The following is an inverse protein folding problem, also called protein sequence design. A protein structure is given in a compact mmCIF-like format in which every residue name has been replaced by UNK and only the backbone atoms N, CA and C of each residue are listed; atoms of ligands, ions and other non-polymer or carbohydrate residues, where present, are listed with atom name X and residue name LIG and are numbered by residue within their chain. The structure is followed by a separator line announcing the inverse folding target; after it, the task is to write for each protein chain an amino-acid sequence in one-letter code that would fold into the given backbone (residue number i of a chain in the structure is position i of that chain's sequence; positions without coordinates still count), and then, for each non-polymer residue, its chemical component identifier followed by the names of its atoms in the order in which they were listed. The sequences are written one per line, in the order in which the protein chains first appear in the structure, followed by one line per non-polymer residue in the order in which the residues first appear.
data_IF_761691788494
#
_entry.id   IF_761691788494
#
_cell.length_a   1.000
_cell.length_b   1.000
_cell.length_c   1.000
_cell.angle_alpha   90.00
_cell.angle_beta   90.00
_cell.angle_gamma   90.00
#
_symmetry.space_group_name_H-M   'P 1'
#
loop_
_entity.id
_entity.type
_entity.pdbx_description
1 polymer ?
#
# COMPACT_ATOMS: atom_id res chain seq x y z
N UNK A 1 7.52 -21.85 36.93
CA UNK A 1 8.44 -22.54 36.68
C UNK A 1 8.24 -22.46 34.66
N UNK A 2 7.49 -21.15 34.27
CA UNK A 2 7.39 -20.91 32.64
C UNK A 2 8.15 -20.72 31.44
N UNK A 3 9.60 -20.06 32.32
CA UNK A 3 10.02 -19.51 31.45
C UNK A 3 11.52 -20.19 30.40
N UNK A 4 10.63 -21.83 30.45
CA UNK A 4 11.35 -22.55 29.20
C UNK A 4 10.84 -23.34 28.53
N UNK A 5 9.86 -22.80 28.32
CA UNK A 5 9.26 -22.85 26.70
C UNK A 5 9.68 -22.35 25.57
N UNK A 6 9.07 -21.37 25.25
CA UNK A 6 9.54 -20.44 24.10
C UNK A 6 11.01 -20.68 23.96
N UNK A 7 12.27 -20.27 24.44
CA UNK A 7 13.03 -20.74 24.29
C UNK A 7 13.67 -22.59 23.67
N UNK A 8 12.59 -23.26 24.21
CA UNK A 8 12.80 -24.22 23.65
C UNK A 8 11.96 -24.60 22.50
N UNK A 9 10.71 -24.11 22.25
CA UNK A 9 9.70 -23.62 21.00
C UNK A 9 10.75 -23.00 19.68
N UNK A 10 11.60 -21.61 19.72
CA UNK A 10 12.95 -21.57 19.19
C UNK A 10 13.94 -22.07 19.03
N UNK A 11 14.58 -22.72 19.72
CA UNK A 11 15.85 -23.93 19.24
C UNK A 11 14.95 -25.30 18.61
N UNK A 12 13.45 -25.79 19.13
CA UNK A 12 13.43 -26.84 18.42
C UNK A 12 12.77 -26.72 16.77
N UNK A 13 12.04 -25.42 16.40
CA UNK A 13 11.46 -25.34 14.96
C UNK A 13 12.59 -24.29 14.49
N UNK A 14 13.19 -23.97 14.87
CA UNK A 14 14.17 -22.55 14.75
C UNK A 14 13.91 -21.58 13.95
N UNK A 15 12.70 -21.34 15.01
CA UNK A 15 11.73 -19.77 14.38
C UNK A 15 12.22 -18.86 15.20
N UNK A 16 12.35 -17.66 14.66
CA UNK A 16 12.61 -16.38 15.05
C UNK A 16 11.25 -15.83 15.85
N UNK A 17 11.14 -15.48 17.42
CA UNK A 17 10.09 -14.82 17.67
C UNK A 17 10.43 -13.28 18.02
N UNK A 18 9.67 -12.43 16.98
CA UNK A 18 9.77 -10.76 17.59
C UNK A 18 10.17 -10.80 18.89
N UNK A 19 10.73 -9.47 19.18
CA UNK A 19 10.92 -9.16 20.90
C UNK A 19 10.09 -8.38 20.91
N UNK A 20 9.13 -7.99 20.69
CA UNK A 20 7.92 -7.01 20.70
C UNK A 20 6.56 -8.48 20.99
N UNK A 21 6.25 -9.26 22.23
CA UNK A 21 5.66 -9.89 22.64
C UNK A 21 4.95 -9.60 24.02
N UNK A 22 3.92 -10.03 23.96
CA UNK A 22 3.40 -10.10 25.66
C UNK A 22 2.74 -11.33 25.54
N UNK A 23 3.46 -11.46 27.32
CA UNK A 23 3.05 -12.75 27.84
C UNK A 23 1.27 -13.23 28.57
N UNK A 24 0.27 -13.18 27.92
CA UNK A 24 -1.03 -13.01 28.88
C UNK A 24 -1.01 -14.39 29.92
N UNK A 25 -1.17 -14.13 30.74
CA UNK A 25 -1.58 -15.01 31.80
C UNK A 25 -2.86 -15.57 32.13
N UNK A 26 -3.49 -14.55 31.55
CA UNK A 26 -5.17 -15.04 31.42
C UNK A 26 -5.26 -16.40 30.42
N UNK A 27 -6.22 -17.24 31.23
CA UNK A 27 -6.24 -18.68 30.58
C UNK A 27 -7.49 -18.61 29.32
N UNK A 28 -7.14 -18.26 28.42
CA UNK A 28 -8.07 -18.38 27.31
C UNK A 28 -9.22 -19.00 26.96
N UNK A 29 -10.47 -18.40 27.82
CA UNK A 29 -11.50 -19.54 27.79
C UNK A 29 -12.53 -19.41 26.33
N UNK A 30 -12.07 -19.38 25.21
CA UNK A 30 -12.53 -19.99 24.00
C UNK A 30 -12.13 -21.27 23.55
N UNK A 31 -13.15 -22.16 22.62
CA UNK A 31 -12.45 -23.44 22.26
C UNK A 31 -11.77 -22.54 20.92
N UNK A 32 -10.62 -23.43 21.10
CA UNK A 32 -9.68 -23.39 19.84
C UNK A 32 -10.09 -23.68 18.73
N UNK A 33 -10.20 -23.09 17.53
CA UNK A 33 -10.97 -23.75 16.49
C UNK A 33 -9.63 -23.98 15.72
N UNK A 34 -10.14 -25.34 14.85
CA UNK A 34 -9.45 -26.76 14.30
C UNK A 34 -8.20 -26.51 13.74
N UNK A 35 -8.35 -25.54 12.75
CA UNK A 35 -7.07 -24.47 11.99
C UNK A 35 -7.17 -22.74 12.85
N UNK A 36 -5.66 -23.16 14.04
CA UNK A 36 -5.27 -22.06 14.28
C UNK A 36 -5.04 -20.78 13.66
N UNK A 37 -4.96 -21.20 12.53
CA UNK A 37 -4.47 -19.87 11.46
C UNK A 37 -5.99 -19.15 11.21
N UNK A 38 -7.67 -19.49 11.51
CA UNK A 38 -8.03 -18.76 11.56
C UNK A 38 -8.58 -17.54 12.36
N UNK A 39 -7.42 -17.48 13.86
CA UNK A 39 -7.72 -16.78 14.71
C UNK A 39 -7.04 -15.18 13.97
N UNK A 40 -6.24 -15.46 13.00
CA UNK A 40 -5.29 -14.27 12.76
C UNK A 40 -5.97 -13.47 11.54
N UNK A 41 -6.83 -14.38 10.63
CA UNK A 41 -7.79 -13.90 9.84
C UNK A 41 -9.17 -13.09 9.72
N UNK A 42 -9.09 -12.76 10.73
CA UNK A 42 -10.50 -11.55 11.69
C UNK A 42 -9.45 -10.84 12.02
N UNK A 43 -9.81 -9.77 10.68
CA UNK A 43 -9.45 -8.34 11.20
C UNK A 43 -11.33 -7.89 12.34
N UNK A 44 -10.48 -6.97 13.19
CA UNK A 44 -11.79 -7.08 14.54
C UNK A 44 -12.68 -5.85 14.08
N UNK A 45 -12.39 -4.93 13.12
CA UNK A 45 -12.83 -4.14 12.42
C UNK A 45 -14.07 -4.46 11.31
N UNK A 46 -13.96 -5.58 11.61
CA UNK A 46 -15.40 -6.32 10.11
C UNK A 46 -16.69 -6.26 11.06
N UNK A 47 -17.72 -5.02 11.52
CA UNK A 47 -18.77 -5.36 11.78
C UNK A 47 -20.00 -5.55 10.40
N UNK A 48 -19.22 -7.23 9.69
CA UNK A 48 -20.30 -7.53 8.63
C UNK A 48 -20.89 -8.75 9.60
N UNK A 49 -22.42 -8.85 10.06
CA UNK A 49 -22.97 -10.34 10.19
C UNK A 49 -24.38 -9.46 9.73
N UNK A 50 -23.86 -9.68 7.93
CA UNK A 50 -24.86 -10.18 7.06
C UNK A 50 -24.85 -10.34 5.84
N UNK A 51 -24.00 -11.58 5.40
CA UNK A 51 -23.76 -12.02 4.23
C UNK A 51 -24.96 -12.94 3.51
N UNK A 52 -26.18 -12.77 4.34
CA UNK A 52 -27.27 -13.95 4.23
C UNK A 52 -28.16 -13.15 2.87
N UNK A 53 -28.50 -12.01 2.52
CA UNK A 53 -29.48 -11.24 2.65
C UNK A 53 -29.45 -10.78 0.99
N UNK A 54 -28.07 -11.38 0.06
CA UNK A 54 -27.94 -10.63 -1.26
C UNK A 54 -28.40 -11.42 -2.21
N UNK A 55 -28.67 -12.71 -2.27
CA UNK A 55 -28.92 -13.55 -2.97
C UNK A 55 -30.53 -13.86 -3.57
N UNK A 56 -31.23 -13.08 -2.36
CA UNK A 56 -32.43 -12.93 -2.68
C UNK A 56 -33.36 -11.48 -3.98
N UNK A 57 -32.24 -10.83 -3.83
CA UNK A 57 -32.71 -9.80 -4.44
C UNK A 57 -33.09 -9.99 -5.96
N UNK A 58 -31.72 -10.61 -6.57
CA UNK A 58 -31.99 -11.41 -7.97
C UNK A 58 -32.94 -11.73 -9.07
N UNK A 59 -34.59 -12.51 -8.25
CA UNK A 59 -35.25 -13.10 -9.08
C UNK A 59 -36.82 -12.04 -8.74
N UNK A 60 -36.78 -10.63 -8.48
CA UNK A 60 -37.71 -9.81 -9.39
C UNK A 60 -37.37 -8.96 -10.43
N UNK A 61 -37.32 -9.01 -11.34
CA UNK A 61 -37.76 -8.51 -12.23
C UNK A 61 -37.16 -9.49 -13.87
N UNK A 62 -37.83 -10.45 -14.39
CA UNK A 62 -37.82 -11.41 -15.68
C UNK A 62 -38.93 -10.78 -16.46
N UNK A 63 -38.65 -10.13 -17.30
CA UNK A 63 -38.98 -10.14 -18.90
C UNK A 63 -37.61 -9.90 -19.43
N UNK A 64 -37.44 -11.57 -19.88
CA UNK A 64 -36.15 -11.88 -20.59
C UNK A 64 -35.31 -10.38 -21.70
N UNK A 65 -33.82 -10.27 -20.60
CA UNK A 65 -32.94 -9.97 -22.14
C UNK A 65 -32.04 -10.97 -22.12
N UNK A 66 -32.55 -12.12 -22.71
CA UNK A 66 -30.84 -12.77 -23.16
C UNK A 66 -31.07 -12.38 -24.79
N UNK A 67 -30.24 -11.58 -24.89
CA UNK A 67 -29.97 -11.26 -26.36
C UNK A 67 -28.72 -10.06 -26.33
N UNK A 68 -28.42 -9.21 -25.48
CA UNK A 68 -27.16 -8.23 -25.75
C UNK A 68 -26.09 -8.90 -25.85
N UNK A 69 -26.14 -9.97 -25.75
CA UNK A 69 -24.07 -10.47 -25.94
C UNK A 69 -24.26 -11.52 -26.72
N UNK A 70 -25.10 -11.75 -27.66
CA UNK A 70 -25.14 -13.39 -28.45
C UNK A 70 -24.22 -13.10 -29.60
N UNK A 71 -23.19 -11.76 -30.04
CA UNK A 71 -22.49 -11.79 -31.00
C UNK A 71 -21.79 -10.75 -30.93
N UNK A 72 -20.19 -10.92 -31.12
CA UNK A 72 -19.71 -9.39 -30.94
C UNK A 72 -20.24 -8.36 -32.68
N UNK A 73 -20.71 -9.32 -33.32
CA UNK A 73 -21.05 -8.62 -34.40
C UNK A 73 -22.23 -7.64 -34.36
N UNK A 74 -23.31 -8.04 -33.21
CA UNK A 74 -24.36 -7.24 -32.98
C UNK A 74 -23.83 -5.90 -32.46
N UNK A 75 -22.37 -5.91 -31.96
CA UNK A 75 -22.02 -4.84 -30.99
C UNK A 75 -21.70 -3.40 -32.40
N UNK A 76 -20.73 -4.14 -33.38
CA UNK A 76 -20.42 -3.62 -34.20
C UNK A 76 -21.49 -2.90 -35.13
N UNK A 77 -22.73 -3.59 -35.24
CA UNK A 77 -23.92 -3.28 -35.82
C UNK A 77 -24.25 -2.01 -35.50
N UNK A 78 -24.26 -1.85 -34.48
CA UNK A 78 -24.86 -0.34 -33.32
C UNK A 78 -24.18 0.82 -33.47
N UNK A 79 -23.09 -0.28 -33.64
CA UNK A 79 -21.69 1.54 -33.88
C UNK A 79 -21.80 2.29 -35.15
N UNK A 80 -22.06 1.04 -36.02
CA UNK A 80 -22.39 1.19 -37.77
C UNK A 80 -23.49 2.28 -37.59
N UNK A 81 -24.39 1.88 -36.99
CA UNK A 81 -25.94 2.65 -37.55
C UNK A 81 -25.86 4.32 -37.12
N UNK A 82 -24.92 4.75 -36.38
CA UNK A 82 -24.47 5.86 -36.12
C UNK A 82 -23.98 6.88 -37.38
N UNK A 83 -24.63 7.78 -38.21
CA UNK A 83 -23.79 8.19 -39.31
C UNK A 83 -22.69 9.89 -38.60
N UNK A 84 -21.71 9.44 -39.01
CA UNK A 84 -20.21 10.49 -38.88
C UNK A 84 -20.30 11.01 -39.83
N UNK A 85 -21.34 12.02 -40.08
CA UNK A 85 -21.43 13.00 -41.43
C UNK A 85 -20.57 14.24 -40.81
N UNK A 86 -19.40 14.42 -41.27
CA UNK A 86 -18.69 15.34 -41.95
C UNK A 86 -18.61 16.92 -41.75
N UNK A 87 -17.65 17.61 -41.02
CA UNK A 87 -17.08 19.12 -41.15
C UNK A 87 -18.63 19.70 -41.64
N UNK A 88 -18.99 20.72 -40.56
CA UNK A 88 -19.81 22.28 -41.00
C UNK A 88 -19.33 22.52 -40.31
N UNK A 89 -18.22 23.81 -40.03
CA UNK A 89 -18.36 24.93 -38.90
C UNK A 89 -19.78 25.44 -38.72
N UNK A 90 -20.42 25.12 -37.58
CA UNK A 90 -21.66 25.59 -36.59
C UNK A 90 -21.27 26.33 -35.25
N UNK A 91 -21.63 27.37 -35.32
CA UNK A 91 -21.44 28.26 -34.16
C UNK A 91 -21.95 27.69 -33.01
N UNK A 92 -21.25 27.31 -32.25
CA UNK A 92 -21.67 26.61 -30.78
C UNK A 92 -22.87 27.52 -30.12
N UNK A 93 -23.93 27.16 -30.37
CA UNK A 93 -25.09 27.80 -29.80
C UNK A 93 -25.61 27.46 -27.89
N UNK A 94 -25.74 28.89 -28.06
CA UNK A 94 -25.43 29.70 -26.87
C UNK A 94 -26.18 28.64 -25.89
N UNK A 95 -26.96 27.46 -26.08
CA UNK A 95 -27.39 26.84 -25.18
C UNK A 95 -26.52 25.55 -24.64
N UNK A 96 -25.68 25.82 -25.15
CA UNK A 96 -24.64 24.57 -24.75
C UNK A 96 -23.99 25.10 -23.69
N UNK A 97 -23.38 26.07 -23.58
CA UNK A 97 -22.50 27.17 -22.64
C UNK A 97 -23.70 27.40 -21.07
N UNK A 98 -24.93 27.91 -21.74
CA UNK A 98 -25.91 27.76 -20.55
C UNK A 98 -25.87 26.44 -19.84
N UNK A 99 -26.09 25.31 -20.21
CA UNK A 99 -25.85 24.21 -19.54
C UNK A 99 -24.71 23.92 -18.09
N UNK A 100 -23.52 24.51 -18.79
CA UNK A 100 -22.44 24.13 -18.33
C UNK A 100 -22.61 25.03 -17.17
N UNK A 101 -23.13 26.30 -16.99
CA UNK A 101 -23.12 27.27 -15.85
C UNK A 101 -23.97 27.31 -14.60
N UNK A 102 -24.89 25.90 -15.18
CA UNK A 102 -26.37 25.76 -13.91
C UNK A 102 -25.90 24.77 -13.15
N UNK A 103 -24.87 24.55 -13.06
CA UNK A 103 -24.43 23.80 -11.74
C UNK A 103 -24.11 24.35 -10.43
N UNK A 104 -24.94 24.95 -10.20
CA UNK A 104 -24.14 25.93 -8.85
C UNK A 104 -25.75 25.74 -8.00
N UNK A 105 -25.74 24.45 -7.16
CA UNK A 105 -26.83 24.50 -6.13
C UNK A 105 -28.24 24.65 -5.91
N UNK A 106 -29.11 23.84 -5.37
CA UNK A 106 -28.52 23.84 -3.61
C UNK A 106 -28.21 22.49 -2.95
N UNK A 107 -27.94 22.54 -1.86
CA UNK A 107 -27.72 21.49 -0.57
C UNK A 107 -28.29 20.24 -1.18
N UNK A 108 -27.79 19.18 -1.35
CA UNK A 108 -27.70 17.81 -0.97
C UNK A 108 -26.40 17.42 -0.71
N UNK A 109 -25.60 16.60 0.07
CA UNK A 109 -24.82 15.53 0.92
C UNK A 109 -24.15 14.91 0.03
N UNK A 110 -23.44 15.06 -1.42
CA UNK A 110 -22.92 14.67 -2.23
C UNK A 110 -21.34 14.78 -2.12
N UNK A 111 -21.30 12.92 -1.22
CA UNK A 111 -19.95 12.28 -0.90
C UNK A 111 -19.25 12.54 -2.17
N UNK A 112 -18.03 13.11 -1.88
CA UNK A 112 -16.87 12.90 -3.37
C UNK A 112 -16.50 12.15 -3.74
N UNK A 113 -17.21 11.49 -4.85
CA UNK A 113 -16.58 10.45 -5.10
C UNK A 113 -15.44 10.64 -6.18
N UNK A 114 -14.22 10.84 -6.17
CA UNK A 114 -13.07 11.24 -6.87
C UNK A 114 -13.38 10.28 -8.09
N UNK A 115 -13.84 10.56 -9.57
CA UNK A 115 -14.09 9.46 -10.10
C UNK A 115 -12.66 8.92 -11.04
N UNK A 116 -11.97 9.18 -10.76
CA UNK A 116 -10.42 8.32 -11.04
C UNK A 116 -9.48 8.79 -9.84
N UNK A 117 -9.22 7.46 -9.08
CA UNK A 117 -8.34 6.87 -8.24
C UNK A 117 -6.78 6.79 -9.08
N UNK A 118 -5.57 7.34 -8.94
CA UNK A 118 -4.33 6.83 -9.70
C UNK A 118 -4.44 4.93 -9.36
N UNK A 119 -4.58 4.24 -9.88
CA UNK A 119 -4.37 2.29 -9.09
C UNK A 119 -2.78 2.68 -9.24
N UNK A 120 -2.57 2.94 -7.46
CA UNK A 120 -1.52 3.04 -6.59
C UNK A 120 -1.36 1.04 -6.82
N UNK A 121 -0.43 1.18 -7.35
CA UNK A 121 0.19 -0.78 -7.47
C UNK A 121 0.91 -0.69 -5.72
N UNK A 122 0.51 -1.66 -4.95
CA UNK A 122 0.91 -1.63 -3.79
C UNK A 122 2.02 -2.14 -3.86
N UNK A 123 2.80 -1.32 -3.48
CA UNK A 123 4.78 -1.31 -3.64
C UNK A 123 4.82 -2.24 -2.13
N UNK A 124 5.57 -2.92 -2.02
CA UNK A 124 5.65 -4.08 -0.49
C UNK A 124 7.24 -2.62 0.03
N UNK A 125 6.60 -2.68 1.52
CA UNK A 125 7.31 -2.64 2.37
C UNK A 125 9.31 -3.05 2.38
N UNK A 126 10.18 -2.72 2.27
CA UNK A 126 11.33 -3.46 2.47
C UNK A 126 11.85 -3.37 3.97
N UNK A 127 12.39 -4.46 4.00
CA UNK A 127 12.91 -5.14 5.60
C UNK A 127 13.90 -4.37 5.84
N UNK A 128 13.96 -3.22 6.54
CA UNK A 128 14.96 -2.22 7.13
C UNK A 128 15.12 -2.64 8.77
N UNK A 129 16.12 -1.93 9.35
CA UNK A 129 16.54 -1.43 10.81
C UNK A 129 17.38 -0.17 10.68
N UNK A 130 16.76 0.36 11.46
CA UNK A 130 17.53 2.06 11.90
C UNK A 130 18.59 1.47 12.98
N UNK A 131 19.61 2.22 13.40
CA UNK A 131 20.50 1.49 14.33
C UNK A 131 21.46 2.88 14.56
N UNK A 132 20.83 3.47 15.87
CA UNK A 132 21.90 4.67 16.13
C UNK A 132 23.75 4.50 16.62
N UNK A 133 24.57 4.95 16.52
CA UNK A 133 26.12 4.59 16.74
C UNK A 133 26.54 5.54 17.07
N UNK A 134 27.49 5.80 18.98
CA UNK A 134 27.16 7.16 19.61
C UNK A 134 28.84 6.92 18.99
N UNK A 135 29.45 7.91 19.33
CA UNK A 135 30.78 8.73 18.67
C UNK A 135 32.24 7.83 19.10
N UNK A 136 32.48 7.21 18.51
CA UNK A 136 34.00 6.11 18.76
C UNK A 136 34.76 7.39 17.93
N UNK A 137 36.29 6.86 18.36
CA UNK A 137 37.82 7.47 18.20
C UNK A 137 37.89 7.90 17.10
N UNK A 138 37.33 7.00 15.80
CA UNK A 138 37.59 6.89 14.62
C UNK A 138 36.18 7.34 13.92
N UNK A 139 35.22 7.77 13.95
CA UNK A 139 33.95 8.26 14.00
C UNK A 139 32.71 9.03 14.65
N UNK A 140 32.00 9.98 13.89
CA UNK A 140 31.35 10.99 14.82
C UNK A 140 30.10 9.75 14.74
N UNK A 141 28.91 10.24 15.88
CA UNK A 141 27.79 10.12 16.07
C UNK A 141 27.09 9.69 15.02
N UNK A 142 26.34 8.82 14.67
CA UNK A 142 25.48 8.53 13.36
C UNK A 142 24.38 7.49 13.33
N UNK A 143 23.72 7.52 12.73
CA UNK A 143 22.46 6.45 12.19
C UNK A 143 23.01 5.33 10.83
N UNK A 144 22.93 4.64 11.15
CA UNK A 144 23.12 3.69 9.98
C UNK A 144 21.58 2.70 9.87
N UNK A 145 21.33 3.16 8.48
CA UNK A 145 20.11 2.72 7.74
C UNK A 145 20.59 0.84 6.96
N UNK A 146 20.22 -0.03 7.75
CA UNK A 146 20.02 -1.11 6.37
C UNK A 146 18.76 -1.61 5.72
N UNK A 147 18.71 -1.58 4.38
CA UNK A 147 17.80 -2.01 3.81
C UNK A 147 17.86 -3.43 3.01
N UNK A 148 17.05 -4.52 3.12
CA UNK A 148 17.25 -5.67 2.16
C UNK A 148 16.45 -5.44 0.92
N UNK A 149 16.78 -5.26 0.03
CA UNK A 149 16.00 -5.66 -1.22
C UNK A 149 16.77 -6.36 -2.23
N UNK A 150 15.74 -7.69 -1.74
CA UNK A 150 16.53 -9.09 -2.77
C UNK A 150 16.05 -8.65 -3.98
N UNK A 151 14.88 -7.96 -4.71
CA UNK A 151 14.54 -7.84 -6.16
C UNK A 151 15.39 -6.67 -6.73
N UNK A 152 16.03 -6.46 -6.33
CA UNK A 152 17.16 -5.34 -6.95
C UNK A 152 18.29 -5.90 -7.53
N UNK A 153 18.69 -5.80 -8.66
CA UNK A 153 20.26 -5.62 -9.43
C UNK A 153 20.92 -4.98 -9.60
N UNK A 154 20.58 -3.63 -9.77
CA UNK A 154 20.96 -2.47 -9.51
C UNK A 154 20.73 -1.24 -8.88
N UNK A 155 21.62 -0.55 -8.27
CA UNK A 155 21.58 0.88 -7.32
C UNK A 155 20.63 1.77 -8.55
N UNK A 156 20.81 1.83 -9.81
CA UNK A 156 19.83 2.95 -10.11
C UNK A 156 18.46 2.58 -10.77
N UNK A 157 18.21 1.50 -9.80
CA UNK A 157 16.58 1.34 -9.90
C UNK A 157 16.17 1.51 -8.38
N UNK A 158 17.02 2.76 -7.84
CA UNK A 158 16.52 3.14 -6.50
C UNK A 158 16.93 4.73 -6.45
N UNK A 159 15.65 5.07 -6.25
CA UNK A 159 15.76 6.86 -5.94
C UNK A 159 15.92 6.52 -4.03
N UNK A 160 16.74 6.92 -3.86
CA UNK A 160 17.29 7.62 -2.35
C UNK A 160 17.04 9.05 -2.35
N UNK A 161 16.74 9.93 -1.14
CA UNK A 161 16.10 10.84 -0.78
C UNK A 161 16.48 11.04 0.67
N UNK A 162 17.25 11.74 1.37
CA UNK A 162 17.72 11.84 1.99
C UNK A 162 17.31 13.36 3.07
N UNK A 163 16.41 13.74 3.81
CA UNK A 163 15.87 14.73 4.30
C UNK A 163 16.38 15.19 5.78
N UNK A 164 16.73 16.18 6.32
CA UNK A 164 17.28 16.54 7.32
C UNK A 164 16.49 15.73 8.94
N UNK A 165 15.18 15.56 8.38
CA UNK A 165 14.63 14.58 9.62
C UNK A 165 13.88 13.36 9.01
N UNK A 166 14.23 13.34 7.68
CA UNK A 166 13.02 12.43 7.11
C UNK A 166 13.91 11.31 5.93
N UNK A 167 13.33 10.72 5.94
CA UNK A 167 14.20 9.47 4.41
C UNK A 167 13.06 8.80 3.77
N UNK A 168 13.07 8.90 2.34
CA UNK A 168 12.28 8.04 1.03
C UNK A 168 13.47 7.08 0.26
N UNK A 169 12.60 6.37 0.58
CA UNK A 169 13.47 5.04 -0.86
C UNK A 169 12.35 4.52 -1.83
N UNK A 170 12.27 4.98 -3.38
CA UNK A 170 11.75 4.62 -3.70
C UNK A 170 12.39 3.54 -4.81
N UNK A 171 11.81 2.17 -5.43
CA UNK A 171 12.09 1.72 -6.19
C UNK A 171 11.01 1.20 -6.74
N UNK A 172 11.31 1.28 -8.46
CA UNK A 172 10.24 1.20 -9.41
C UNK A 172 9.53 -0.13 -9.51
N UNK A 173 8.17 0.37 -8.90
CA UNK A 173 7.01 -0.98 -8.93
C UNK A 173 7.41 -2.03 -8.11
N UNK A 174 7.85 -2.15 -7.32
CA UNK A 174 8.55 -2.54 -6.13
C UNK A 174 8.34 -2.68 -4.79
N UNK A 175 9.31 -1.30 -4.48
CA UNK A 175 9.16 -1.12 -3.01
C UNK A 175 9.56 -0.17 -2.39
N UNK A 176 8.72 0.91 -1.49
CA UNK A 176 8.17 2.07 -0.77
C UNK A 176 8.89 1.97 0.28
N UNK A 177 9.38 2.66 1.11
CA UNK A 177 10.29 3.24 2.22
C UNK A 177 10.02 4.52 2.87
N UNK A 178 9.31 4.83 3.54
CA UNK A 178 9.03 6.63 4.11
C UNK A 178 10.11 6.19 5.70
N UNK A 179 10.61 7.14 6.15
CA UNK A 179 10.87 7.03 7.24
C UNK A 179 11.16 8.10 8.22
N UNK A 180 10.78 8.31 9.20
CA UNK A 180 10.52 9.80 10.06
C UNK A 180 11.90 9.48 10.86
N UNK A 181 13.17 9.85 11.13
CA UNK A 181 14.16 9.94 11.71
C UNK A 181 14.23 10.80 12.91
N UNK A 182 14.40 9.78 14.05
CA UNK A 182 14.51 10.59 15.59
C UNK A 182 14.85 11.96 15.74
N UNK A 183 16.05 11.88 15.15
CA UNK A 183 16.91 13.13 15.40
C UNK A 183 16.94 13.61 13.94
N UNK A 184 17.71 15.29 14.05
CA UNK A 184 18.00 15.80 12.41
C UNK A 184 19.86 15.38 12.53
N UNK A 185 20.01 14.76 11.03
CA UNK A 185 21.16 14.77 10.24
C UNK A 185 21.29 15.49 9.33
N UNK A 186 22.80 15.50 9.45
CA UNK A 186 23.98 16.23 8.50
C UNK A 186 23.80 15.85 7.43
N UNK A 187 22.75 15.82 6.46
CA UNK A 187 22.35 15.67 4.80
C UNK A 187 23.50 15.40 3.83
N UNK A 188 24.55 17.17 4.33
CA UNK A 188 25.92 17.23 3.46
C UNK A 188 26.46 15.71 3.73
N UNK A 189 26.76 15.09 4.88
CA UNK A 189 27.72 14.21 5.23
C UNK A 189 27.14 12.48 5.33
N UNK A 190 26.44 12.80 4.17
CA UNK A 190 25.34 10.87 4.09
C UNK A 190 25.86 10.38 2.94
N UNK A 191 26.20 9.19 3.43
CA UNK A 191 26.47 8.06 2.14
C UNK A 191 25.88 7.14 2.15
N UNK A 192 25.49 6.75 1.11
CA UNK A 192 25.05 5.35 0.63
C UNK A 192 25.52 4.71 0.06
N UNK A 193 25.75 2.82 0.59
CA UNK A 193 26.11 1.81 -0.24
C UNK A 193 25.58 0.60 -0.44
N UNK A 194 25.25 0.22 -1.60
CA UNK A 194 24.83 -0.82 -1.92
C UNK A 194 25.58 -2.15 -2.28
N UNK A 195 25.34 -3.19 -1.48
CA UNK A 195 26.00 -4.43 -1.55
C UNK A 195 25.58 -5.45 -2.50
N UNK A 196 25.77 -5.44 -3.94
CA UNK A 196 25.35 -6.53 -4.78
C UNK A 196 24.89 -7.65 -4.61
N UNK A 197 26.26 -8.19 -3.31
CA UNK A 197 26.35 -9.77 -3.31
C UNK A 197 25.20 -10.12 -1.97
N UNK A 198 24.88 -9.19 -1.38
CA UNK A 198 23.64 -9.69 -0.47
C UNK A 198 22.35 -8.85 -0.19
N UNK A 199 22.39 -8.11 -1.66
CA UNK A 199 21.50 -6.81 -1.97
C UNK A 199 20.96 -6.49 -0.88
N UNK A 200 21.95 -5.60 -0.29
CA UNK A 200 21.52 -4.68 1.04
C UNK A 200 22.40 -3.15 0.80
N UNK A 201 21.83 -2.37 1.36
CA UNK A 201 21.45 -1.00 1.19
C UNK A 201 22.21 -0.70 2.45
N UNK A 202 23.26 0.16 2.69
CA UNK A 202 23.48 0.46 4.06
C UNK A 202 24.03 1.83 3.81
N UNK A 203 23.02 2.84 4.41
CA UNK A 203 22.79 4.53 4.92
C UNK A 203 23.43 4.68 5.65
N UNK A 204 24.58 5.48 5.83
CA UNK A 204 25.20 6.35 7.30
C UNK A 204 24.76 7.13 6.99
N UNK A 205 24.35 7.96 8.04
CA UNK A 205 23.59 9.15 8.35
C UNK A 205 24.79 10.22 9.44
N UNK A 206 25.37 10.70 9.35
CA UNK A 206 25.97 11.54 10.96
C UNK A 206 24.92 12.13 11.18
N UNK A 207 24.95 12.64 12.64
CA UNK A 207 23.96 13.32 13.64
C UNK A 207 24.24 14.89 13.21
N UNK A 208 23.70 15.85 13.12
CA UNK A 208 23.79 17.12 13.33
C UNK A 208 23.99 17.25 15.01
N UNK A 209 25.28 17.90 15.27
CA UNK A 209 25.77 18.15 16.82
C UNK A 209 24.95 19.90 16.89
N UNK A 210 24.03 19.05 17.67
CA UNK A 210 23.73 20.35 18.80
C UNK A 210 24.51 21.09 19.41
#
# INVERSE_FOLDING_TARGET
MMGMTITVLQTQQKILLSNYYKEIKDIFKGDLPANPRALFLQNPDSEFSDMGKLAEKCKANVKSPTDCLSSPESLLKNLSENPADTEEERTLDADFMKNLSQLNEPKDKKKNTKLIEEIAVPLDVPVHMLQEYESDDRNPHRFVLRVNLPDISSVEECDLEIFKDELELTVEKKYYLKLQLPKPILDEKTSARFVRKSNLLSVTMPLEHS
#
